data_IF_375223429889
#
_entry.id   IF_375223429889
#
_cell.length_a   1.000
_cell.length_b   1.000
_cell.length_c   1.000
_cell.angle_alpha   90.00
_cell.angle_beta   90.00
_cell.angle_gamma   90.00
#
_symmetry.space_group_name_H-M   'P 1'
#
loop_
_entity.id
_entity.type
_entity.pdbx_description
1 polymer ?
#
# COMPACT_ATOMS: atom_id res chain seq x y z
N UNK A 1 24.23 27.75 27.39
CA UNK A 1 23.74 26.99 26.17
C UNK A 1 22.12 26.99 26.37
N UNK A 2 21.30 27.57 26.23
CA UNK A 2 19.66 27.77 26.48
C UNK A 2 19.34 25.97 26.61
N UNK A 3 19.06 25.04 27.14
CA UNK A 3 18.83 23.85 27.27
C UNK A 3 17.55 23.58 27.11
N UNK A 4 16.64 24.68 27.14
CA UNK A 4 15.43 24.18 26.98
C UNK A 4 14.57 23.65 26.06
N UNK A 5 13.49 23.09 25.55
CA UNK A 5 13.09 22.33 24.34
C UNK A 5 13.04 23.47 23.58
N UNK A 6 13.18 23.50 22.53
CA UNK A 6 12.88 24.19 21.33
C UNK A 6 11.17 24.36 21.21
N UNK A 7 10.42 25.63 20.97
CA UNK A 7 9.37 25.55 20.78
C UNK A 7 9.48 25.04 19.37
N UNK A 8 7.55 24.33 19.00
CA UNK A 8 7.61 23.84 17.79
C UNK A 8 7.54 24.93 16.56
N UNK A 9 7.97 24.46 15.54
CA UNK A 9 8.25 25.62 14.51
C UNK A 9 6.30 26.10 14.26
N UNK A 10 6.18 27.58 13.99
CA UNK A 10 5.02 28.05 13.72
C UNK A 10 4.79 28.02 12.48
N UNK A 11 3.89 27.38 12.08
CA UNK A 11 3.29 26.75 10.80
C UNK A 11 2.06 27.30 10.31
N UNK A 12 1.32 28.31 11.29
CA UNK A 12 -0.13 28.57 11.26
C UNK A 12 -0.04 30.22 9.63
N UNK A 13 1.02 30.69 9.80
CA UNK A 13 1.23 31.82 9.11
C UNK A 13 1.09 31.59 7.23
N UNK A 14 -0.79 31.80 6.70
CA UNK A 14 -1.28 31.40 5.84
C UNK A 14 -0.16 32.38 4.40
N UNK A 15 0.25 33.54 4.76
CA UNK A 15 1.26 34.49 3.89
C UNK A 15 2.82 33.72 3.81
N UNK A 16 3.38 32.82 4.37
CA UNK A 16 4.50 32.61 4.64
C UNK A 16 4.29 31.33 3.64
N UNK A 17 4.76 31.35 2.46
CA UNK A 17 5.06 30.23 1.51
C UNK A 17 6.23 29.36 1.52
N UNK A 18 7.14 29.76 2.63
CA UNK A 18 8.15 28.89 2.71
C UNK A 18 8.09 27.54 3.39
N UNK A 19 6.37 27.24 3.98
CA UNK A 19 6.05 25.95 4.75
C UNK A 19 5.54 25.42 3.64
N UNK A 20 5.32 25.86 2.15
CA UNK A 20 4.74 24.48 1.36
C UNK A 20 5.63 23.38 0.85
N UNK A 21 7.04 23.58 0.86
CA UNK A 21 7.91 22.90 0.65
C UNK A 21 8.31 21.65 1.64
N UNK A 22 7.75 22.32 3.33
CA UNK A 22 7.88 21.38 4.63
C UNK A 22 6.34 20.67 4.18
N UNK A 23 5.57 20.74 3.84
CA UNK A 23 3.92 20.32 3.84
C UNK A 23 4.37 19.14 2.46
N UNK A 24 4.86 19.14 1.24
CA UNK A 24 4.81 18.26 -0.06
C UNK A 24 5.84 17.54 0.98
N UNK A 25 6.77 17.81 1.46
CA UNK A 25 7.88 16.89 2.13
C UNK A 25 7.48 15.64 3.19
N UNK A 26 6.38 16.37 3.83
CA UNK A 26 6.12 15.86 5.11
C UNK A 26 5.08 14.54 4.40
N UNK A 27 4.51 15.06 4.09
CA UNK A 27 3.07 14.50 3.45
C UNK A 27 3.61 13.54 2.57
N UNK A 28 4.41 13.27 1.55
CA UNK A 28 5.24 12.54 0.78
C UNK A 28 5.91 11.51 2.05
N UNK A 29 6.35 12.20 3.03
CA UNK A 29 7.23 10.77 3.73
C UNK A 29 6.28 9.77 4.17
N UNK A 30 5.15 10.49 4.85
CA UNK A 30 4.51 9.81 5.56
C UNK A 30 3.24 8.60 4.42
N UNK A 31 3.49 9.30 3.52
CA UNK A 31 2.23 8.29 2.66
C UNK A 31 3.82 7.12 1.83
N UNK A 32 4.84 7.96 1.86
CA UNK A 32 5.69 6.27 1.38
C UNK A 32 5.83 5.34 2.61
N UNK A 33 5.75 6.18 3.88
CA UNK A 33 5.58 5.19 5.34
C UNK A 33 4.30 4.30 5.10
N UNK A 34 2.98 4.91 4.77
CA UNK A 34 1.70 4.33 4.73
C UNK A 34 1.56 3.10 3.77
N UNK A 35 2.31 3.33 2.80
CA UNK A 35 2.35 2.33 1.14
C UNK A 35 3.18 1.07 2.05
N UNK A 36 4.31 1.81 2.34
CA UNK A 36 5.27 0.03 3.42
C UNK A 36 4.46 -0.25 3.78
N UNK A 37 3.61 0.57 4.89
CA UNK A 37 2.93 -0.26 6.24
C UNK A 37 1.90 -1.42 5.38
N UNK A 38 1.07 -0.92 4.27
CA UNK A 38 -0.22 -1.47 3.56
C UNK A 38 0.35 -2.75 2.50
N UNK A 39 1.39 -2.54 1.55
CA UNK A 39 2.09 -3.12 1.04
C UNK A 39 2.68 -4.54 1.88
N UNK A 40 3.44 -4.43 2.87
CA UNK A 40 4.43 -5.40 3.75
C UNK A 40 2.82 -5.59 4.85
N UNK A 41 2.13 -5.38 5.33
CA UNK A 41 1.27 -6.08 6.44
C UNK A 41 -0.49 -5.29 6.01
N UNK A 42 -0.65 -5.98 4.80
CA UNK A 42 -1.96 -5.68 4.15
C UNK A 42 -3.17 -6.23 5.30
N UNK A 43 -3.02 -7.07 6.55
CA UNK A 43 -3.93 -7.66 6.95
C UNK A 43 -4.21 -6.52 8.36
N UNK A 44 -3.29 -5.80 8.55
CA UNK A 44 -3.39 -4.93 9.41
C UNK A 44 -3.41 -3.29 9.02
N UNK A 45 -3.40 -2.82 8.03
CA UNK A 45 -3.40 -1.62 7.13
C UNK A 45 -3.73 -1.51 5.46
N UNK A 46 -4.81 -0.91 5.58
CA UNK A 46 -5.71 -0.57 4.36
C UNK A 46 -6.42 -1.29 3.84
N UNK A 47 -6.20 -2.69 4.45
CA UNK A 47 -6.95 -4.18 3.49
C UNK A 47 -7.00 -4.09 2.11
N UNK A 48 -7.86 -4.58 1.00
CA UNK A 48 -7.50 -5.15 -0.42
C UNK A 48 -7.98 -4.07 -1.07
N UNK A 49 -8.80 -2.73 -0.74
CA UNK A 49 -9.56 -1.64 -1.30
C UNK A 49 -8.18 -0.60 -1.60
N UNK A 50 -7.18 -0.89 -0.21
CA UNK A 50 -6.25 -0.04 -0.38
C UNK A 50 -4.95 -0.48 -1.13
N UNK A 51 -4.55 -1.88 -1.29
CA UNK A 51 -3.85 -2.61 -2.34
C UNK A 51 -4.36 -2.42 -3.33
N UNK A 52 -5.30 -2.12 -3.79
CA UNK A 52 -6.15 -1.86 -5.03
C UNK A 52 -6.10 -0.75 -5.52
N UNK A 53 -6.21 -0.16 -4.41
CA UNK A 53 -6.08 1.93 -4.92
C UNK A 53 -4.52 2.13 -5.48
N UNK A 54 -3.33 1.46 -4.65
CA UNK A 54 -1.78 1.59 -5.60
C UNK A 54 -1.62 0.65 -6.31
N UNK A 55 -2.56 -0.35 -6.49
CA UNK A 55 -2.08 -1.09 -7.80
C UNK A 55 -2.85 -1.06 -9.03
N UNK A 56 -4.15 -0.48 -8.73
CA UNK A 56 -4.55 0.22 -10.21
C UNK A 56 -4.11 1.84 -10.36
N UNK A 57 -3.40 2.94 -9.49
CA UNK A 57 -3.37 4.11 -10.04
C UNK A 57 -1.93 4.56 -10.15
N UNK A 58 -1.26 3.92 -9.04
CA UNK A 58 0.69 3.86 -9.16
C UNK A 58 0.66 5.67 -8.28
N UNK A 59 1.55 6.14 -9.18
CA UNK A 59 1.62 7.60 -8.84
C UNK A 59 0.24 8.87 -8.94
N UNK A 60 -0.44 7.99 -9.55
CA UNK A 60 -1.90 9.40 -9.86
C UNK A 60 -3.01 9.49 -8.09
N UNK A 61 -2.51 8.13 -7.58
CA UNK A 61 -3.24 7.83 -6.13
C UNK A 61 -1.95 8.90 -5.31
N UNK A 62 -0.84 8.53 -5.16
CA UNK A 62 0.24 9.00 -4.47
C UNK A 62 0.00 10.74 -4.47
N UNK A 63 -0.27 11.03 -5.69
CA UNK A 63 -0.23 12.63 -6.13
C UNK A 63 -1.87 12.96 -5.76
N UNK A 64 -2.81 12.09 -6.00
CA UNK A 64 -4.27 12.50 -5.33
C UNK A 64 -4.18 12.60 -3.35
N UNK A 65 -3.24 11.60 -2.43
CA UNK A 65 -3.00 11.48 -1.73
C UNK A 65 -2.04 12.71 -0.78
N UNK A 66 -1.15 12.96 -1.50
CA UNK A 66 -0.68 14.15 -1.06
C UNK A 66 -1.39 15.38 -1.26
N UNK A 67 -1.69 15.68 -2.30
CA UNK A 67 -2.29 16.76 -2.76
C UNK A 67 -3.68 17.40 -1.55
N UNK A 68 -4.34 16.28 -1.33
CA UNK A 68 -5.66 16.52 -0.61
C UNK A 68 -5.24 16.95 1.27
N UNK A 69 -4.22 16.54 1.49
CA UNK A 69 -3.28 16.54 2.76
C UNK A 69 -3.50 18.25 2.75
N UNK A 70 -2.56 17.82 1.12
CA UNK A 70 -1.57 19.63 1.49
C UNK A 70 -2.58 20.69 1.31
N UNK A 71 -3.71 20.79 1.19
CA UNK A 71 -5.15 21.75 0.67
C UNK A 71 -5.52 21.46 2.54
N UNK A 72 -6.00 20.49 2.60
CA UNK A 72 -6.43 20.96 4.39
C UNK A 72 -5.13 21.94 4.99
N UNK A 73 -3.58 21.54 4.90
CA UNK A 73 -2.37 22.12 5.74
C UNK A 73 -3.23 23.47 5.08
N UNK A 74 -3.11 24.38 3.83
CA UNK A 74 -2.99 25.22 3.68
C UNK A 74 -4.54 26.40 4.49
N UNK A 75 -5.72 25.35 3.99
CA UNK A 75 -6.61 25.85 4.76
C UNK A 75 -7.03 25.91 6.14
N UNK A 76 -6.10 25.04 6.82
CA UNK A 76 -5.68 25.28 8.15
C UNK A 76 -4.75 26.02 8.58
N UNK A 77 -3.95 27.13 8.06
CA UNK A 77 -2.95 28.10 8.05
C UNK A 77 -4.11 29.12 7.74
N UNK A 78 -5.18 29.51 7.16
CA UNK A 78 -5.89 30.37 6.96
C UNK A 78 -6.99 30.20 8.06
N UNK A 79 -7.92 29.11 8.22
CA UNK A 79 -8.32 28.99 9.10
C UNK A 79 -8.11 29.42 10.82
N UNK A 80 -7.01 29.11 10.97
CA UNK A 80 -6.06 29.03 12.63
C UNK A 80 -5.42 30.77 12.21
N UNK A 81 -5.11 31.31 11.42
CA UNK A 81 -4.61 32.64 11.72
C UNK A 81 -5.34 33.87 11.68
N UNK A 82 -6.93 33.06 10.84
CA UNK A 82 -7.78 34.13 10.91
C UNK A 82 -8.86 34.28 12.32
N UNK A 83 -8.97 32.77 12.59
CA UNK A 83 -9.99 32.72 13.76
C UNK A 83 -9.41 32.28 14.82
N UNK A 84 -8.30 31.57 15.16
CA UNK A 84 -7.66 31.06 15.95
C UNK A 84 -6.45 32.00 16.82
N UNK A 85 -5.47 32.04 15.86
CA UNK A 85 -4.29 32.65 16.40
C UNK A 85 -4.77 33.89 16.82
N UNK A 86 -5.83 35.00 16.82
CA UNK A 86 -5.26 36.06 17.53
C UNK A 86 -6.51 35.98 18.68
N UNK A 87 -6.81 34.88 19.30
CA UNK A 87 -7.54 35.10 20.92
C UNK A 87 -6.36 33.84 21.43
N UNK A 88 -5.66 33.02 20.89
CA UNK A 88 -4.91 31.97 21.85
C UNK A 88 -3.52 31.94 21.39
N UNK A 89 -3.13 32.77 20.14
CA UNK A 89 -1.90 32.50 19.78
C UNK A 89 -1.24 31.38 19.09
N UNK A 90 -0.10 31.46 18.56
CA UNK A 90 0.38 29.71 18.29
C UNK A 90 0.38 28.95 19.40
N UNK A 91 -0.54 27.64 18.99
CA UNK A 91 -1.00 26.79 19.55
C UNK A 91 -0.91 25.32 18.96
N UNK A 92 0.10 24.41 18.73
CA UNK A 92 0.20 23.38 17.67
C UNK A 92 -0.78 22.66 17.90
N UNK A 93 -1.40 22.54 19.33
CA UNK A 93 -2.07 21.33 19.44
C UNK A 93 -3.99 21.90 18.74
N UNK A 94 -4.46 23.07 18.86
CA UNK A 94 -4.83 23.48 18.35
C UNK A 94 -4.96 24.11 16.67
N UNK A 95 -3.44 24.41 16.14
CA UNK A 95 -3.46 24.04 14.42
C UNK A 95 -3.94 22.68 14.41
N UNK A 96 -3.35 21.57 15.24
CA UNK A 96 -3.84 20.15 14.16
C UNK A 96 -5.03 19.61 14.34
N UNK A 97 -6.17 20.23 15.82
CA UNK A 97 -7.52 20.08 15.82
C UNK A 97 -8.45 20.65 14.54
N UNK A 98 -7.64 22.07 14.44
CA UNK A 98 -8.18 22.91 12.69
C UNK A 98 -8.33 21.97 11.95
N UNK A 99 -6.61 21.07 11.56
CA UNK A 99 -6.34 20.58 10.50
C UNK A 99 -7.47 19.55 10.36
N UNK A 100 -7.58 18.51 11.79
CA UNK A 100 -8.40 17.32 11.32
C UNK A 100 -9.51 17.69 11.42
N UNK A 101 -10.63 18.67 12.02
CA UNK A 101 -11.69 19.14 11.89
C UNK A 101 -12.15 19.54 10.40
N UNK A 102 -10.80 20.93 9.56
CA UNK A 102 -11.27 20.44 8.17
C UNK A 102 -11.17 19.40 7.27
N UNK A 103 -10.15 18.61 8.06
CA UNK A 103 -10.10 17.36 7.12
C UNK A 103 -11.84 16.65 6.80
N UNK A 104 -12.30 16.48 8.31
CA UNK A 104 -13.77 15.57 8.35
C UNK A 104 -14.81 16.29 7.31
N UNK A 105 -14.47 17.72 7.63
CA UNK A 105 -15.81 18.16 6.89
C UNK A 105 -15.86 18.05 5.66
N UNK A 106 -14.48 18.32 4.77
CA UNK A 106 -14.00 17.48 3.71
C UNK A 106 -14.21 16.36 2.98
N UNK A 107 -14.08 15.41 3.97
CA UNK A 107 -14.57 14.30 3.78
C UNK A 107 -15.86 14.07 3.52
N UNK A 108 -16.65 14.34 4.68
CA UNK A 108 -18.42 13.99 4.18
C UNK A 108 -18.53 15.08 3.03
N UNK A 109 -17.80 16.05 2.40
CA UNK A 109 -18.41 16.52 1.86
C UNK A 109 -18.67 16.10 0.13
N UNK A 110 -17.09 15.56 0.33
CA UNK A 110 -16.52 14.76 -0.94
C UNK A 110 -17.19 13.53 -1.12
N UNK A 111 -17.53 12.66 0.31
CA UNK A 111 -18.20 11.34 -0.06
C UNK A 111 -19.66 11.53 -0.42
N UNK A 112 -20.78 12.68 0.32
CA UNK A 112 -21.97 12.78 0.06
C UNK A 112 -22.33 13.70 -1.52
N UNK A 113 -21.08 14.43 -1.96
CA UNK A 113 -21.07 15.44 -2.41
C UNK A 113 -20.72 15.23 -3.98
N UNK A 114 -19.24 14.05 -3.64
CA UNK A 114 -18.83 13.96 -5.37
C UNK A 114 -19.07 12.36 -5.40
N UNK A 115 -18.22 11.30 -4.48
CA UNK A 115 -18.40 10.15 -4.54
C UNK A 115 -19.63 9.17 -4.95
N UNK A 116 -20.24 9.35 -4.34
CA UNK A 116 -22.06 8.98 -3.90
C UNK A 116 -22.95 9.14 -4.83
N UNK A 117 -23.11 10.51 -5.43
CA UNK A 117 -23.79 10.84 -6.63
C UNK A 117 -23.15 10.52 -7.96
N UNK A 118 -21.90 10.10 -8.21
CA UNK A 118 -21.31 9.57 -9.36
C UNK A 118 -21.65 8.25 -9.81
N UNK A 119 -22.52 7.43 -11.16
CA UNK A 119 -22.67 6.28 -11.26
C UNK A 119 -21.40 5.26 -11.49
N UNK A 120 -21.88 4.24 -10.83
CA UNK A 120 -20.44 2.87 -11.03
C UNK A 120 -20.48 2.37 -12.50
N UNK A 121 -19.06 2.64 -13.13
CA UNK A 121 -18.51 2.45 -14.33
C UNK A 121 -18.01 3.67 -15.25
N UNK A 122 -18.30 5.26 -14.37
CA UNK A 122 -17.98 6.21 -14.88
C UNK A 122 -16.75 6.26 -14.71
N UNK A 123 -16.27 6.38 -13.53
CA UNK A 123 -14.93 7.03 -13.22
C UNK A 123 -13.97 5.73 -11.72
N UNK A 124 -12.92 4.87 -12.52
CA UNK A 124 -12.13 4.19 -11.64
C UNK A 124 -11.97 4.11 -10.20
N UNK A 125 -11.58 5.26 -10.02
CA UNK A 125 -11.39 5.96 -8.94
C UNK A 125 -12.53 6.18 -7.83
N UNK A 126 -13.65 7.00 -8.26
CA UNK A 126 -14.76 6.65 -7.21
C UNK A 126 -15.64 5.49 -7.09
N UNK A 127 -15.18 4.22 -7.86
CA UNK A 127 -15.90 2.79 -8.00
C UNK A 127 -14.93 2.65 -6.60
N UNK A 128 -13.67 2.66 -6.84
CA UNK A 128 -12.70 2.05 -5.98
C UNK A 128 -13.06 2.79 -4.63
N UNK A 129 -13.30 4.26 -4.41
CA UNK A 129 -13.72 4.74 -3.02
C UNK A 129 -15.18 4.33 -2.87
N UNK A 130 -15.93 4.15 -3.74
CA UNK A 130 -17.12 3.54 -3.12
C UNK A 130 -17.32 2.01 -2.20
N UNK A 131 -15.93 1.16 -3.11
CA UNK A 131 -15.58 -0.04 -2.42
C UNK A 131 -15.22 -0.08 -1.47
N UNK A 132 -14.26 1.08 -1.00
CA UNK A 132 -13.44 1.26 0.16
C UNK A 132 -14.21 1.43 1.20
N UNK A 133 -15.03 2.54 1.11
CA UNK A 133 -16.16 2.92 2.21
C UNK A 133 -17.22 1.49 2.53
N UNK A 134 -17.21 0.92 1.78
CA UNK A 134 -18.21 -0.33 2.02
C UNK A 134 -17.25 -1.64 3.04
N UNK A 135 -16.36 -1.61 2.73
CA UNK A 135 -15.08 -2.29 3.23
C UNK A 135 -15.22 -2.02 4.57
N UNK A 136 -14.72 -0.42 4.78
CA UNK A 136 -14.02 0.15 6.27
C UNK A 136 -14.89 1.11 7.21
N UNK A 137 -16.39 1.46 6.01
CA UNK A 137 -17.52 2.39 6.68
C UNK A 137 -16.84 3.26 7.36
N UNK A 138 -16.74 4.01 8.40
CA UNK A 138 -16.55 4.53 9.63
C UNK A 138 -15.24 5.30 10.06
N UNK A 139 -14.37 4.00 9.67
CA UNK A 139 -12.86 3.57 10.08
C UNK A 139 -11.92 4.72 9.79
N UNK A 140 -12.58 4.48 8.29
CA UNK A 140 -11.72 5.38 6.97
C UNK A 140 -10.76 6.74 7.54
N UNK A 141 -12.41 7.51 8.42
CA UNK A 141 -12.27 8.89 9.07
C UNK A 141 -10.99 9.01 9.70
N UNK A 142 -11.23 7.79 10.80
CA UNK A 142 -9.97 7.35 11.40
C UNK A 142 -8.64 7.05 10.84
N UNK A 143 -8.51 6.65 9.67
CA UNK A 143 -7.46 6.75 9.44
C UNK A 143 -6.70 7.74 8.57
N UNK A 144 -7.64 8.40 7.83
CA UNK A 144 -7.02 9.89 6.97
C UNK A 144 -6.79 11.21 8.61
N UNK A 145 -7.50 11.17 9.83
CA UNK A 145 -7.18 11.17 10.56
C UNK A 145 -5.90 11.46 11.01
N UNK A 146 -5.26 9.57 11.02
CA UNK A 146 -3.45 9.63 11.46
C UNK A 146 -2.67 10.08 10.53
N UNK A 147 -3.31 10.05 8.76
CA UNK A 147 -2.33 10.99 8.19
C UNK A 147 -2.10 12.41 8.00
N UNK A 148 -3.17 12.72 8.13
CA UNK A 148 -3.15 14.50 8.39
C UNK A 148 -2.01 15.07 9.67
N UNK A 149 -2.69 14.08 10.98
CA UNK A 149 -1.99 14.62 11.95
C UNK A 149 -0.72 13.91 12.11
N UNK A 150 -0.35 13.18 11.48
CA UNK A 150 1.23 12.35 11.21
C UNK A 150 1.89 13.41 9.83
N UNK A 151 1.38 13.90 8.47
CA UNK A 151 1.69 14.59 8.24
C UNK A 151 1.81 16.41 8.63
N UNK A 152 1.17 16.90 9.50
CA UNK A 152 1.78 18.32 10.33
C UNK A 152 2.77 17.26 11.50
N UNK A 153 2.60 16.66 11.42
CA UNK A 153 3.88 15.92 12.82
C UNK A 153 4.93 15.95 12.33
N UNK A 154 5.21 15.47 11.03
CA UNK A 154 6.37 15.23 10.31
C UNK A 154 6.78 16.74 9.60
N UNK A 155 6.11 17.98 9.27
CA UNK A 155 6.16 19.16 8.96
C UNK A 155 6.72 19.61 10.06
N UNK A 156 6.69 19.82 11.12
CA UNK A 156 7.19 19.69 12.88
C UNK A 156 8.58 19.51 12.96
N UNK A 157 8.87 18.90 12.66
CA UNK A 157 9.99 17.52 12.43
C UNK A 157 10.97 18.44 11.38
N UNK A 158 10.28 18.54 10.09
CA UNK A 158 11.66 18.87 8.88
C UNK A 158 11.65 20.63 8.86
N UNK A 159 10.72 21.36 9.41
CA UNK A 159 10.97 22.48 9.63
C UNK A 159 12.18 22.84 11.32
N UNK A 160 12.02 21.75 11.76
CA UNK A 160 13.12 21.74 12.76
C UNK A 160 14.50 21.48 12.09
N UNK A 161 15.00 21.01 11.20
CA UNK A 161 16.01 20.43 10.72
C UNK A 161 16.32 21.38 9.67
N UNK A 162 17.81 21.29 9.24
CA UNK A 162 18.48 21.88 8.16
C UNK A 162 17.75 21.76 7.07
N UNK A 163 17.06 22.87 5.95
CA UNK A 163 16.44 22.62 4.61
C UNK A 163 16.78 21.59 3.55
N UNK A 164 18.36 21.31 3.61
CA UNK A 164 19.51 20.43 2.84
C UNK A 164 18.77 19.07 3.60
N UNK A 165 18.98 18.46 4.76
CA UNK A 165 18.40 17.75 5.37
C UNK A 165 16.86 17.08 4.76
N UNK A 166 15.87 17.85 4.94
CA UNK A 166 14.33 17.81 4.62
C UNK A 166 14.48 17.52 2.79
N UNK A 167 14.96 18.43 2.37
CA UNK A 167 14.97 18.24 0.91
C UNK A 167 15.56 16.73 0.27
N UNK A 168 16.82 16.26 1.35
CA UNK A 168 17.14 15.11 0.69
C UNK A 168 16.45 13.87 1.58
N UNK A 169 15.55 14.21 2.53
CA UNK A 169 14.34 13.05 2.95
C UNK A 169 12.89 13.10 1.69
N UNK A 170 13.29 14.69 1.19
CA UNK A 170 11.95 14.14 0.12
C UNK A 170 12.36 13.93 -1.21
N UNK A 171 13.66 13.88 -1.45
CA UNK A 171 14.71 13.02 -2.36
C UNK A 171 14.43 11.35 -2.50
N UNK A 172 14.78 11.33 -0.97
CA UNK A 172 15.08 9.71 -0.93
C UNK A 172 13.75 8.91 -0.39
N UNK A 173 12.70 9.77 -0.34
CA UNK A 173 10.98 9.20 -0.39
C UNK A 173 10.54 9.21 -1.61
N UNK A 174 10.89 10.43 -2.08
CA UNK A 174 10.35 9.99 -4.13
C UNK A 174 11.09 8.94 -4.39
N UNK A 175 12.55 8.72 -4.24
CA UNK A 175 13.20 7.45 -4.79
C UNK A 175 12.90 6.32 -4.36
N UNK A 176 12.26 6.17 -3.10
CA UNK A 176 11.75 4.81 -2.97
C UNK A 176 10.90 4.41 -3.08
N UNK A 177 9.42 5.58 -3.68
CA UNK A 177 8.42 5.01 -3.92
C UNK A 177 7.77 4.42 -5.45
N UNK A 178 9.06 4.23 -6.10
CA UNK A 178 8.48 3.13 -7.31
C UNK A 178 8.75 1.95 -6.44
N UNK A 179 9.53 1.38 -6.15
CA UNK A 179 10.01 0.12 -5.76
C UNK A 179 8.63 -0.22 -4.64
N UNK A 180 8.20 0.68 -3.65
CA UNK A 180 7.48 0.54 -2.93
C UNK A 180 6.45 -0.11 -3.35
N UNK A 181 5.38 1.10 -4.34
CA UNK A 181 4.67 0.85 -5.32
C UNK A 181 4.67 -0.34 -6.17
N UNK A 182 5.32 -1.14 -6.68
CA UNK A 182 5.54 -1.85 -7.63
C UNK A 182 6.02 -3.10 -6.73
N UNK A 183 6.32 -3.27 -4.99
CA UNK A 183 5.90 -4.56 -4.31
C UNK A 183 4.54 -5.26 -4.03
N UNK A 184 4.33 -6.13 -4.68
CA UNK A 184 3.33 -6.87 -4.26
C UNK A 184 2.86 -7.20 -3.10
N UNK A 185 1.93 -7.30 -2.43
CA UNK A 185 1.58 -7.77 -1.15
C UNK A 185 1.78 -8.64 -1.24
N UNK A 186 2.77 -9.15 -0.66
CA UNK A 186 3.15 -10.84 -0.30
C UNK A 186 1.79 -11.22 1.18
N UNK A 187 1.02 -12.02 1.11
CA UNK A 187 0.41 -12.59 2.15
C UNK A 187 1.71 -13.51 2.40
N UNK A 188 2.24 -13.26 3.70
CA UNK A 188 3.66 -13.68 3.99
C UNK A 188 2.81 -15.00 4.48
N UNK A 189 2.78 -16.36 3.42
CA UNK A 189 2.83 -17.35 3.31
C UNK A 189 3.09 -17.74 4.96
N UNK A 190 2.61 -18.09 5.99
CA UNK A 190 2.72 -18.60 7.01
C UNK A 190 3.45 -20.09 6.71
N UNK A 191 4.59 -20.49 6.57
CA UNK A 191 5.24 -21.88 6.17
C UNK A 191 4.56 -22.81 6.85
N UNK A 192 3.33 -23.82 6.68
CA UNK A 192 2.96 -24.68 7.51
C UNK A 192 4.00 -25.51 8.22
N UNK A 193 4.30 -25.30 9.31
CA UNK A 193 5.40 -26.22 10.58
C UNK A 193 4.77 -27.24 10.36
N UNK A 194 4.83 -28.04 8.83
CA UNK A 194 5.24 -29.40 8.99
C UNK A 194 6.16 -29.85 9.07
N UNK A 195 6.95 -29.72 10.86
CA UNK A 195 7.52 -31.24 11.15
C UNK A 195 7.27 -31.24 12.46
N UNK A 196 5.87 -31.76 12.75
CA UNK A 196 5.42 -32.65 13.88
C UNK A 196 5.90 -33.94 13.23
N UNK A 197 6.84 -34.60 13.21
CA UNK A 197 7.10 -36.44 12.89
C UNK A 197 5.57 -36.87 13.17
N UNK A 198 4.71 -37.07 12.05
CA UNK A 198 3.82 -38.34 12.28
C UNK A 198 4.85 -39.65 12.09
N UNK A 199 5.17 -40.09 13.97
CA UNK A 199 5.66 -41.35 13.77
C UNK A 199 4.37 -42.90 13.26
N UNK A 200 5.00 -42.94 11.58
CA UNK A 200 4.80 -43.92 10.63
C UNK A 200 4.35 -44.96 11.94
N UNK A 201 3.51 -45.31 12.60
CA UNK A 201 3.09 -47.00 13.12
C UNK A 201 3.09 -47.57 11.57
N UNK A 202 4.13 -48.57 11.41
CA UNK A 202 3.25 -49.55 10.30
C UNK A 202 2.44 -50.28 10.91
N UNK A 203 1.18 -49.98 10.97
CA UNK A 203 0.00 -51.45 10.77
C UNK A 203 0.70 -52.06 9.50
N UNK A 204 0.79 -53.14 10.21
CA UNK A 204 1.02 -54.67 9.15
C UNK A 204 -0.42 -54.68 8.34
N UNK A 205 -0.78 -54.83 6.96
CA UNK A 205 -1.84 -55.29 6.50
C UNK A 205 -2.29 -56.21 7.31
N UNK A 206 -3.24 -57.03 7.33
CA UNK A 206 -4.22 -58.01 7.54
C UNK A 206 -3.65 -58.91 6.77
N UNK A 207 -3.10 -60.29 6.98
CA UNK A 207 -3.42 -61.10 5.79
C UNK A 207 -4.53 -61.59 5.11
N UNK A 208 -4.32 -61.10 3.45
CA UNK A 208 -5.73 -61.52 2.73
C UNK A 208 -5.99 -63.17 2.96
N UNK A 209 -6.86 -63.57 3.38
CA UNK A 209 -7.43 -64.77 3.18
C UNK A 209 -7.68 -65.32 1.63
N UNK A 210 -6.71 -65.80 0.63
CA UNK A 210 -7.30 -66.36 -0.40
C UNK A 210 -8.88 -67.07 -0.36
N UNK A 211 -9.41 -65.94 -1.39
CA UNK A 211 -10.88 -66.61 -1.77
C UNK A 211 -10.81 -67.80 -2.88
N UNK A 212 -11.74 -68.83 -2.64
CA UNK A 212 -11.31 -69.96 -3.77
C UNK A 212 -11.84 -69.25 -5.15
N UNK A 213 -12.13 -68.25 -5.31
CA UNK A 213 -12.48 -67.45 -6.57
C UNK A 213 -10.99 -67.05 -7.58
N UNK A 214 -9.77 -66.50 -6.45
CA UNK A 214 -9.06 -66.26 -6.71
C UNK A 214 -7.97 -67.28 -7.87
N UNK A 215 -8.12 -68.47 -7.50
CA UNK A 215 -8.15 -69.40 -8.80
C UNK A 215 -8.62 -69.38 -10.20
N UNK A 216 -9.21 -68.72 -10.22
CA UNK A 216 -10.52 -68.52 -11.55
C UNK A 216 -9.87 -67.48 -12.46
N UNK A 217 -9.11 -66.44 -11.92
CA UNK A 217 -8.58 -65.14 -13.22
C UNK A 217 -7.53 -66.00 -14.68
N UNK A 218 -8.07 -66.49 -15.72
CA UNK A 218 -7.03 -66.18 -16.73
C UNK A 218 -6.21 -65.20 -16.66
N UNK A 219 -5.09 -66.54 -17.33
CA UNK A 219 -3.60 -65.24 -17.23
C UNK A 219 -4.01 -64.68 -18.58
N UNK A 220 -4.03 -63.40 -18.37
CA UNK A 220 -4.21 -62.15 -19.59
C UNK A 220 -2.30 -62.08 -20.59
N UNK A 221 -1.75 -62.38 -20.85
CA UNK A 221 -0.27 -62.38 -21.69
C UNK A 221 -0.62 -61.14 -21.84
N UNK A 222 0.19 -59.98 -21.21
CA UNK A 222 0.22 -58.60 -21.77
C UNK A 222 1.26 -58.76 -23.85
N UNK A 223 1.05 -58.68 -24.36
CA UNK A 223 1.53 -58.48 -25.61
C UNK A 223 1.96 -56.74 -25.23
N UNK A 224 3.63 -56.40 -25.14
CA UNK A 224 4.12 -55.84 -26.01
C UNK A 224 4.26 -54.01 -26.10
N UNK A 225 5.07 -53.56 -25.23
CA UNK A 225 4.96 -51.79 -24.23
C UNK A 225 5.61 -50.85 -25.83
N UNK A 226 5.92 -51.32 -27.12
CA UNK A 226 6.70 -50.78 -28.45
C UNK A 226 6.28 -49.63 -29.16
N UNK A 227 4.77 -49.23 -28.47
CA UNK A 227 4.08 -47.81 -29.38
C UNK A 227 4.25 -46.65 -28.81
N UNK A 228 4.87 -46.40 -27.07
CA UNK A 228 4.48 -45.20 -26.69
C UNK A 228 5.28 -43.98 -26.81
N UNK A 229 6.83 -44.65 -27.63
CA UNK A 229 7.73 -43.94 -28.00
C UNK A 229 7.58 -42.72 -28.83
N UNK A 230 7.24 -42.82 -29.71
CA UNK A 230 6.94 -41.85 -31.65
C UNK A 230 6.33 -41.02 -31.23
N UNK A 231 5.94 -40.37 -30.29
CA UNK A 231 4.81 -39.12 -30.19
C UNK A 231 5.54 -37.77 -29.37
N UNK A 232 6.64 -38.29 -29.01
CA UNK A 232 7.59 -37.25 -28.09
C UNK A 232 8.46 -36.19 -28.95
N UNK A 233 9.04 -36.97 -30.19
CA UNK A 233 9.51 -36.67 -31.09
C UNK A 233 9.51 -35.50 -32.07
N UNK A 234 8.44 -35.11 -32.05
CA UNK A 234 7.70 -33.90 -33.19
C UNK A 234 7.25 -32.76 -32.18
N UNK A 235 7.35 -32.46 -30.95
CA UNK A 235 7.25 -30.91 -30.23
C UNK A 235 8.09 -30.27 -30.41
N UNK A 236 9.46 -30.80 -30.20
CA UNK A 236 10.67 -30.20 -29.76
C UNK A 236 11.28 -29.11 -31.30
N UNK A 237 10.32 -29.59 -32.33
CA UNK A 237 11.37 -28.56 -33.80
C UNK A 237 10.97 -27.19 -33.55
N UNK A 238 9.43 -26.52 -33.08
CA UNK A 238 9.01 -25.10 -33.16
C UNK A 238 9.17 -23.97 -32.42
N UNK A 239 10.16 -24.13 -31.86
CA UNK A 239 10.97 -22.99 -30.77
C UNK A 239 12.27 -22.41 -31.32
N UNK A 240 12.68 -21.43 -32.40
CA UNK A 240 12.99 -20.96 -32.66
C UNK A 240 13.11 -19.50 -32.72
N UNK A 241 14.22 -18.84 -32.54
CA UNK A 241 14.39 -17.08 -32.72
C UNK A 241 13.30 -16.14 -32.67
N UNK A 242 13.75 -15.59 -31.21
CA UNK A 242 13.65 -13.67 -31.15
C UNK A 242 14.60 -12.90 -29.87
N UNK A 243 15.62 -13.32 -30.47
CA UNK A 243 16.89 -13.21 -29.22
C UNK A 243 17.49 -12.09 -29.95
N UNK A 244 16.60 -10.45 -29.21
CA UNK A 244 17.56 -8.99 -29.50
C UNK A 244 17.80 -8.86 -27.97
N UNK A 245 19.15 -8.77 -27.61
CA UNK A 245 19.77 -8.53 -27.09
C UNK A 245 20.17 -6.60 -26.92
N UNK A 246 19.33 -6.20 -26.11
CA UNK A 246 19.70 -4.51 -25.72
C UNK A 246 20.62 -4.63 -24.96
N UNK A 247 21.69 -3.95 -25.48
CA UNK A 247 23.21 -3.35 -24.87
C UNK A 247 23.02 -2.21 -24.28
N UNK A 248 23.18 -1.83 -23.06
CA UNK A 248 23.12 -1.27 -21.81
C UNK A 248 23.92 0.16 -21.57
N UNK A 249 24.43 0.49 -23.22
CA UNK A 249 25.73 1.70 -23.07
C UNK A 249 25.56 2.36 -23.87
N UNK A 250 24.52 3.01 -24.42
CA UNK A 250 24.36 4.15 -25.51
C UNK A 250 23.93 5.41 -25.40
N UNK A 251 23.61 5.70 -23.78
CA UNK A 251 23.35 6.72 -23.66
C UNK A 251 24.39 7.92 -22.71
N UNK A 252 25.70 7.94 -22.81
CA UNK A 252 25.83 9.59 -21.95
C UNK A 252 25.52 10.64 -22.73
#
# INVERSE_FOLDING_TARGET
MDSGPKPLPNISEFKELGHIPYFLAATLLVEVVLIFLTRYFPEKVGGDSLNEWYDQFGLEAVIADIFIIVIGLLLSQYVYTAYVAPTYGWNPLLFVAVLVGIQLIHDLIFYYGVIKPIPQGLNNMMDLFKKYAAEHGSLILLGDAALVIGSAGATFALESIPPFAAAAMAVLSMYTLPYILNTKAQVLVSVPSKEKKEEVKKEEPPARQATPWDMLKPQVQSHNPVQAERKSQWLSEQSGSHDQVFSPYSLL
#
